data_IF_454443157616
#
_entry.id   IF_454443157616
#
_cell.length_a   1.000
_cell.length_b   1.000
_cell.length_c   1.000
_cell.angle_alpha   90.00
_cell.angle_beta   90.00
_cell.angle_gamma   90.00
#
_symmetry.space_group_name_H-M   'P 1'
#
loop_
_entity.id
_entity.type
_entity.pdbx_description
1 polymer ?
#
# COMPACT_ATOMS: atom_id res chain seq x y z
N UNK A 1 -8.17 6.58 -6.38
CA UNK A 1 -9.42 6.08 -5.98
C UNK A 1 -9.79 4.42 -6.61
N UNK A 2 -9.85 3.88 -6.01
CA UNK A 2 -10.06 2.75 -6.68
C UNK A 2 -11.91 2.61 -6.70
N UNK A 3 -12.45 2.51 -8.30
CA UNK A 3 -13.50 2.56 -8.40
C UNK A 3 -14.15 1.81 -9.76
N UNK A 4 -15.48 1.67 -9.67
CA UNK A 4 -15.79 0.85 -11.11
C UNK A 4 -15.93 1.41 -12.19
N UNK A 5 -15.53 2.85 -12.45
CA UNK A 5 -15.42 3.59 -13.64
C UNK A 5 -14.16 4.96 -13.68
N UNK A 6 -13.72 5.04 -14.62
CA UNK A 6 -13.06 6.50 -14.82
C UNK A 6 -13.40 7.83 -14.11
N UNK A 7 -14.82 7.72 -14.83
CA UNK A 7 -15.65 9.12 -14.69
C UNK A 7 -15.97 9.05 -12.91
N UNK A 8 -15.78 10.57 -12.81
CA UNK A 8 -16.47 11.61 -11.65
C UNK A 8 -17.92 11.23 -11.41
N UNK A 9 -18.08 10.88 -10.42
CA UNK A 9 -19.53 10.39 -10.13
C UNK A 9 -19.84 9.11 -9.93
N UNK A 10 -18.71 8.25 -10.69
CA UNK A 10 -18.72 6.45 -10.39
C UNK A 10 -18.11 6.23 -8.71
N UNK A 11 -19.18 5.11 -8.66
CA UNK A 11 -18.88 4.53 -7.32
C UNK A 11 -20.33 4.49 -6.49
N UNK A 12 -20.46 3.99 -5.50
CA UNK A 12 -21.00 3.67 -4.12
C UNK A 12 -20.85 5.58 -3.61
N UNK A 13 -22.14 5.70 -2.72
CA UNK A 13 -21.60 6.69 -1.78
C UNK A 13 -20.50 7.01 -1.27
N UNK A 14 -19.81 6.08 -0.52
CA UNK A 14 -18.42 6.00 0.18
C UNK A 14 -17.55 6.59 -0.71
N UNK A 15 -17.35 6.27 -2.03
CA UNK A 15 -16.23 6.51 -3.14
C UNK A 15 -16.47 7.73 -3.43
N UNK A 16 -18.02 8.40 -3.71
CA UNK A 16 -18.27 9.55 -4.07
C UNK A 16 -18.20 10.89 -3.05
N UNK A 17 -18.36 10.37 -1.82
CA UNK A 17 -18.11 11.32 -0.75
C UNK A 17 -16.43 11.26 -0.80
N UNK A 18 -15.67 10.07 -0.56
CA UNK A 18 -14.19 9.58 -0.44
C UNK A 18 -13.54 10.63 -1.70
N UNK A 19 -14.36 10.77 -2.70
CA UNK A 19 -13.55 11.81 -3.75
C UNK A 19 -13.71 13.12 -3.78
N UNK A 20 -14.61 13.71 -3.56
CA UNK A 20 -14.45 14.89 -3.07
C UNK A 20 -13.83 15.16 -2.19
N UNK A 21 -13.81 14.69 -0.87
CA UNK A 21 -12.90 14.70 0.46
C UNK A 21 -11.11 14.72 -0.26
N UNK A 22 -10.93 13.51 -0.74
CA UNK A 22 -9.36 13.85 -1.77
C UNK A 22 -9.15 14.53 -2.35
N UNK A 23 -10.58 15.38 -3.71
CA UNK A 23 -9.76 15.56 -4.58
C UNK A 23 -9.61 17.41 -3.56
N UNK A 24 -10.23 17.78 -2.78
CA UNK A 24 -9.97 18.84 -2.01
C UNK A 24 -9.08 18.63 -1.43
N UNK A 25 -8.54 17.94 -0.43
CA UNK A 25 -7.33 17.61 0.64
C UNK A 25 -6.52 17.49 0.28
N UNK A 26 -5.43 16.61 -1.05
CA UNK A 26 -4.94 16.29 -1.24
C UNK A 26 -3.94 17.42 -1.94
N UNK A 27 -4.36 17.90 -2.75
CA UNK A 27 -3.60 19.30 -3.90
C UNK A 27 -2.97 20.15 -2.36
N UNK A 28 -3.28 20.43 -1.44
CA UNK A 28 -2.46 21.51 -0.66
C UNK A 28 -1.49 20.92 0.04
N UNK A 29 -1.23 19.30 0.15
CA UNK A 29 -0.07 18.26 0.73
C UNK A 29 0.46 18.23 -0.69
N UNK A 30 0.72 18.88 -1.73
CA UNK A 30 1.25 18.17 -2.86
C UNK A 30 1.12 17.22 -3.39
N UNK A 31 -0.49 16.21 -3.10
CA UNK A 31 0.05 15.24 -3.79
C UNK A 31 -1.18 15.49 -4.77
N UNK A 32 -0.74 14.98 -5.78
CA UNK A 32 -1.63 14.54 -7.13
C UNK A 32 -3.07 13.86 -6.96
N UNK A 33 -3.81 14.11 -6.99
CA UNK A 33 -4.79 13.19 -6.76
C UNK A 33 -5.55 13.50 -8.24
N UNK A 34 -5.22 12.12 -8.99
CA UNK A 34 -5.78 11.85 -10.46
C UNK A 34 -6.98 11.28 -10.45
N UNK A 35 -7.89 11.35 -9.61
CA UNK A 35 -9.21 10.61 -9.93
C UNK A 35 -9.56 9.34 -9.72
N UNK A 36 -10.21 8.62 -10.63
CA UNK A 36 -10.86 7.24 -10.43
C UNK A 36 -10.16 6.27 -11.24
N UNK A 37 -9.60 5.35 -10.59
CA UNK A 37 -9.05 4.41 -11.12
C UNK A 37 -9.80 2.91 -11.23
N UNK A 38 -9.82 1.60 -12.10
CA UNK A 38 -9.84 1.25 -12.45
C UNK A 38 -9.38 -0.11 -11.83
N UNK A 39 -10.06 -1.37 -11.68
CA UNK A 39 -9.14 -2.80 -11.00
C UNK A 39 -7.85 -3.48 -12.04
N UNK A 40 -8.57 -2.85 -13.55
CA UNK A 40 -7.67 -3.18 -14.35
C UNK A 40 -6.39 -2.11 -14.18
N UNK A 41 -6.32 -1.13 -14.25
CA UNK A 41 -5.44 -0.17 -13.85
C UNK A 41 -4.21 -0.73 -12.87
N UNK A 42 -5.02 -0.83 -12.22
CA UNK A 42 -4.05 -1.67 -10.58
C UNK A 42 -2.92 -2.57 -11.52
N UNK A 43 -3.31 -3.69 -12.39
CA UNK A 43 -2.66 -4.43 -12.89
C UNK A 43 -1.47 -4.13 -13.21
N UNK A 44 -1.80 -3.35 -14.22
CA UNK A 44 -0.39 -2.47 -14.98
C UNK A 44 0.23 -1.78 -14.53
N UNK A 45 -0.13 -1.08 -13.06
CA UNK A 45 0.46 -0.17 -12.80
C UNK A 45 1.05 1.15 -13.22
N UNK A 46 0.64 1.44 -14.50
CA UNK A 46 1.10 2.76 -15.41
C UNK A 46 0.34 3.94 -14.63
N UNK A 47 -0.83 3.68 -14.23
CA UNK A 47 -1.53 5.09 -13.60
C UNK A 47 -1.50 6.07 -12.51
N UNK A 48 -1.13 5.06 -11.59
CA UNK A 48 -1.56 5.86 -10.40
C UNK A 48 -0.17 5.42 -9.36
N UNK A 49 0.81 5.81 -8.73
CA UNK A 49 1.52 5.27 -7.66
C UNK A 49 1.16 5.01 -6.19
N UNK A 50 0.02 5.45 -5.92
CA UNK A 50 -0.83 4.93 -4.84
C UNK A 50 -1.98 5.19 -5.16
N UNK A 51 -3.07 3.98 -4.88
CA UNK A 51 -4.57 3.38 -5.07
C UNK A 51 -5.19 3.33 -3.87
N UNK A 52 -6.01 4.06 -3.10
CA UNK A 52 -6.71 3.98 -2.16
C UNK A 52 -8.03 3.36 -2.51
N UNK A 53 -8.77 2.23 -1.50
CA UNK A 53 -9.61 1.82 -1.70
C UNK A 53 -10.24 1.60 -0.06
N UNK A 54 -11.33 1.29 0.29
CA UNK A 54 -11.90 0.74 1.68
C UNK A 54 -11.15 -1.14 1.82
N UNK A 55 -11.10 -1.68 3.15
CA UNK A 55 -10.46 -2.94 3.50
C UNK A 55 -11.19 -3.81 2.70
N UNK A 56 -12.10 -3.73 2.67
CA UNK A 56 -13.52 -4.84 1.71
C UNK A 56 -13.02 -5.05 0.39
N UNK A 57 -13.41 -4.10 -0.52
CA UNK A 57 -12.89 -4.19 -1.65
C UNK A 57 -11.22 -4.58 -2.18
N UNK A 58 -10.55 -3.81 -1.64
CA UNK A 58 -9.31 -4.13 -1.59
C UNK A 58 -8.71 -5.20 -1.56
N UNK A 59 -9.11 -5.97 -0.06
CA UNK A 59 -8.95 -7.46 -0.33
C UNK A 59 -9.86 -8.33 -1.36
N UNK A 60 -10.66 -8.28 -1.98
CA UNK A 60 -11.50 -9.06 -3.05
C UNK A 60 -10.90 -8.69 -4.17
N UNK A 61 -10.18 -7.49 -4.32
CA UNK A 61 -9.45 -7.25 -5.62
C UNK A 61 -7.68 -7.69 -5.19
N UNK A 62 -7.10 -7.91 -4.26
CA UNK A 62 -6.05 -8.25 -4.30
C UNK A 62 -6.12 -10.19 -4.38
N UNK A 63 -7.20 -10.92 -3.67
CA UNK A 63 -7.32 -12.16 -3.65
C UNK A 63 -7.93 -12.30 -5.19
N UNK A 64 -8.42 -11.55 -6.08
CA UNK A 64 -8.92 -11.67 -7.03
C UNK A 64 -7.74 -11.89 -8.24
N UNK A 65 -6.95 -10.88 -8.04
CA UNK A 65 -5.44 -10.59 -8.68
C UNK A 65 -4.88 -12.15 -8.62
N UNK A 66 -4.80 -12.24 -7.53
CA UNK A 66 -3.87 -13.69 -6.91
C UNK A 66 -4.62 -14.77 -7.55
N UNK A 67 -5.95 -14.70 -7.32
CA UNK A 67 -6.32 -16.35 -7.81
C UNK A 67 -6.82 -15.94 -9.48
N UNK A 68 -6.44 -15.04 -10.11
CA UNK A 68 -6.59 -15.32 -11.76
C UNK A 68 -5.19 -15.50 -12.38
N UNK A 69 -4.31 -14.71 -11.82
CA UNK A 69 -2.96 -15.30 -12.23
C UNK A 69 -2.36 -17.05 -11.69
N UNK A 70 -3.18 -17.33 -10.86
CA UNK A 70 -2.67 -18.69 -10.40
C UNK A 70 -3.31 -20.00 -11.24
N UNK A 71 -5.07 -19.07 -11.74
CA UNK A 71 -5.49 -19.90 -12.27
C UNK A 71 -5.27 -19.85 -14.05
N UNK A 72 -4.76 -18.73 -14.37
CA UNK A 72 -4.00 -18.71 -16.06
C UNK A 72 -2.68 -19.54 -16.03
N UNK A 73 -1.98 -19.07 -14.95
CA UNK A 73 -0.89 -20.45 -15.03
C UNK A 73 -0.96 -21.67 -15.64
N UNK A 74 -1.57 -22.48 -14.56
CA UNK A 74 -2.23 -23.47 -14.50
C UNK A 74 -2.90 -23.99 -16.32
N UNK A 75 -3.89 -22.84 -16.69
CA UNK A 75 -3.92 -23.16 -17.92
C UNK A 75 -2.98 -22.87 -19.33
N UNK A 76 -2.40 -22.24 -18.95
CA UNK A 76 -1.29 -21.91 -20.11
C UNK A 76 -0.31 -23.28 -19.66
N UNK A 77 0.16 -23.63 -18.44
CA UNK A 77 0.66 -24.80 -18.31
C UNK A 77 -0.20 -26.18 -19.13
N UNK A 78 -1.50 -26.69 -18.87
CA UNK A 78 -2.40 -27.70 -19.49
C UNK A 78 -1.98 -27.30 -21.07
N UNK A 79 -2.13 -26.21 -22.15
CA UNK A 79 -2.72 -25.64 -23.10
C UNK A 79 -1.04 -26.26 -23.88
N UNK A 80 -0.22 -25.61 -23.18
CA UNK A 80 1.48 -25.55 -24.15
C UNK A 80 2.81 -26.54 -23.53
N UNK A 81 1.94 -27.40 -22.22
CA UNK A 81 2.73 -28.18 -22.18
C UNK A 81 4.22 -27.97 -21.26
N UNK A 82 4.34 -26.57 -21.42
CA UNK A 82 5.45 -25.80 -20.48
C UNK A 82 4.89 -24.84 -19.01
N UNK A 83 5.40 -24.80 -17.79
CA UNK A 83 4.76 -24.29 -17.02
C UNK A 83 5.69 -23.12 -16.78
N UNK A 84 6.72 -23.16 -17.40
CA UNK A 84 7.91 -22.16 -16.79
C UNK A 84 7.22 -21.00 -16.99
N UNK A 85 6.87 -20.38 -18.21
CA UNK A 85 6.75 -19.34 -18.11
C UNK A 85 5.57 -18.69 -17.54
N UNK A 86 4.24 -19.35 -17.13
CA UNK A 86 3.44 -18.89 -16.10
C UNK A 86 3.67 -19.19 -15.06
N UNK A 87 4.71 -20.18 -14.58
CA UNK A 87 5.46 -20.17 -13.31
C UNK A 87 6.35 -18.12 -12.88
N UNK A 88 6.77 -18.44 -13.81
CA UNK A 88 7.56 -16.76 -13.83
C UNK A 88 6.61 -15.61 -13.64
N UNK A 89 5.38 -15.54 -13.81
CA UNK A 89 4.00 -14.28 -13.83
C UNK A 89 3.65 -14.52 -12.40
N UNK A 90 3.59 -16.04 -12.09
CA UNK A 90 2.97 -16.07 -10.86
C UNK A 90 3.96 -16.32 -9.83
N UNK A 91 5.15 -15.88 -9.60
CA UNK A 91 6.13 -15.88 -9.20
C UNK A 91 5.95 -13.71 -8.64
N UNK A 92 6.41 -13.38 -9.73
CA UNK A 92 6.44 -12.19 -9.71
C UNK A 92 4.72 -10.98 -9.25
N UNK A 93 4.26 -11.54 -9.30
CA UNK A 93 2.06 -10.94 -8.81
C UNK A 93 2.13 -11.87 -7.89
N UNK A 94 2.27 -13.22 -7.31
CA UNK A 94 1.88 -13.61 -6.33
C UNK A 94 2.88 -14.37 -5.22
N UNK A 95 4.10 -14.38 -5.90
CA UNK A 95 5.34 -14.36 -4.98
C UNK A 95 5.57 -13.90 -4.53
N UNK A 96 5.82 -14.98 -2.95
CA UNK A 96 5.63 -14.55 -1.57
C UNK A 96 7.29 -13.73 -1.02
N UNK A 97 7.73 -13.24 -1.96
CA UNK A 97 9.08 -12.45 -1.45
C UNK A 97 8.53 -10.77 -1.63
N UNK A 98 7.68 -10.57 -1.94
CA UNK A 98 6.77 -9.15 -0.70
C UNK A 98 6.46 -8.78 0.19
N UNK A 99 7.62 -7.99 0.56
CA UNK A 99 7.57 -7.14 1.81
C UNK A 99 6.68 -6.76 2.02
N UNK A 100 5.59 -7.46 3.43
CA UNK A 100 4.26 -7.54 3.62
C UNK A 100 3.87 -5.78 3.86
N UNK A 101 2.45 -5.63 4.34
CA UNK A 101 1.98 -4.33 4.11
C UNK A 101 2.36 -3.44 5.30
N UNK A 102 2.63 -2.49 5.37
CA UNK A 102 2.86 -1.76 6.76
C UNK A 102 1.28 -1.57 7.30
N UNK A 103 1.29 -1.63 8.26
CA UNK A 103 -0.15 -0.97 9.21
C UNK A 103 -0.05 0.32 9.68
N UNK A 104 -0.69 1.26 9.06
CA UNK A 104 -0.07 2.48 9.20
C UNK A 104 -2.11 2.92 10.48
N UNK A 105 -1.75 4.04 11.24
CA UNK A 105 -2.53 4.79 12.19
C UNK A 105 -2.03 4.12 13.55
N UNK A 106 -1.33 3.06 13.34
CA UNK A 106 -1.05 3.32 15.14
C UNK A 106 0.54 3.55 15.43
N UNK A 107 0.86 3.76 16.60
CA UNK A 107 2.06 4.60 17.77
C UNK A 107 2.89 3.36 17.07
N UNK A 108 3.46 2.59 16.40
CA UNK A 108 4.77 2.33 16.14
C UNK A 108 4.94 1.90 14.41
N UNK A 109 5.82 0.67 13.81
CA UNK A 109 6.03 0.23 13.03
C UNK A 109 5.58 -1.28 12.84
N UNK A 110 4.48 -1.52 12.40
CA UNK A 110 3.99 -2.58 12.28
C UNK A 110 3.95 -2.99 10.62
N UNK A 111 4.45 -3.96 10.43
CA UNK A 111 4.31 -5.18 9.52
C UNK A 111 3.71 -5.92 8.91
N UNK A 112 2.47 -6.51 8.58
CA UNK A 112 1.80 -7.33 8.46
C UNK A 112 1.97 -8.42 7.11
N UNK A 113 3.15 -9.47 7.28
CA UNK A 113 3.61 -10.73 5.91
C UNK A 113 2.18 -11.59 6.00
N UNK A 114 2.59 -12.21 5.41
CA UNK A 114 2.00 -13.44 4.90
C UNK A 114 2.06 -14.62 5.84
N UNK A 115 0.91 -15.27 6.58
CA UNK A 115 0.86 -16.58 6.92
C UNK A 115 1.92 -17.58 6.95
N UNK A 116 1.77 -17.95 5.26
CA UNK A 116 2.80 -19.02 4.72
C UNK A 116 4.16 -18.70 4.10
N UNK A 117 4.70 -17.62 4.78
CA UNK A 117 5.89 -16.47 4.25
C UNK A 117 7.13 -17.57 4.56
N UNK A 118 7.60 -17.40 3.41
CA UNK A 118 9.27 -18.22 3.42
C UNK A 118 10.00 -16.91 3.97
N UNK A 119 11.55 -17.49 4.68
CA UNK A 119 12.71 -16.74 4.90
C UNK A 119 12.55 -15.52 4.66
N UNK A 120 12.77 -15.52 2.90
CA UNK A 120 13.28 -14.50 2.24
C UNK A 120 11.55 -13.16 2.51
N UNK A 121 10.38 -13.72 2.34
CA UNK A 121 9.57 -12.92 2.87
C UNK A 121 9.63 -12.49 3.89
N UNK A 122 9.73 -12.87 5.14
CA UNK A 122 10.24 -12.28 6.65
C UNK A 122 11.30 -11.65 6.42
N UNK A 123 12.45 -12.10 5.80
CA UNK A 123 13.08 -10.66 5.91
C UNK A 123 13.28 -9.31 4.76
N UNK A 124 12.01 -9.80 3.87
CA UNK A 124 11.41 -8.46 3.18
C UNK A 124 10.65 -7.64 4.13
N UNK A 125 9.69 -8.38 5.26
CA UNK A 125 9.34 -7.77 6.25
C UNK A 125 10.02 -6.85 7.16
N UNK A 126 11.12 -7.66 8.06
CA UNK A 126 12.15 -7.03 9.00
C UNK A 126 12.99 -5.67 8.00
N UNK A 127 12.98 -5.83 6.87
CA UNK A 127 13.66 -4.71 6.37
C UNK A 127 12.64 -3.55 5.99
N UNK A 128 11.59 -3.74 5.60
CA UNK A 128 10.68 -3.15 5.51
C UNK A 128 10.47 -2.13 7.04
N UNK A 129 10.43 -3.13 7.83
CA UNK A 129 10.22 -2.18 9.28
C UNK A 129 11.33 -1.37 9.88
N UNK A 130 12.57 -1.63 9.03
CA UNK A 130 13.62 -1.19 9.44
C UNK A 130 13.70 0.49 8.87
N UNK A 131 13.10 0.47 7.52
CA UNK A 131 13.37 1.53 6.33
C UNK A 131 12.35 2.37 6.98
N UNK A 132 10.90 1.71 7.68
CA UNK A 132 9.73 2.48 8.07
C UNK A 132 10.80 3.36 9.59
N UNK A 133 11.12 2.86 10.40
CA UNK A 133 12.02 3.23 11.33
C UNK A 133 12.45 4.41 11.13
N UNK A 134 13.56 4.17 10.14
CA UNK A 134 14.45 5.24 10.09
C UNK A 134 14.51 6.32 9.48
N UNK A 135 13.23 6.19 8.38
CA UNK A 135 12.43 7.39 7.78
C UNK A 135 11.74 8.09 8.71
N UNK A 136 11.26 7.62 10.14
CA UNK A 136 10.58 8.14 10.72
C UNK A 136 9.13 8.20 10.36
N UNK A 137 8.44 7.32 9.82
CA UNK A 137 7.28 7.12 9.50
C UNK A 137 6.48 7.94 10.29
N UNK A 138 6.24 7.11 11.25
CA UNK A 138 5.20 7.30 12.42
C UNK A 138 5.34 8.61 12.88
N UNK A 139 6.70 9.15 12.55
CA UNK A 139 6.49 10.61 13.54
C UNK A 139 6.05 11.70 12.52
N UNK A 140 6.47 11.42 11.07
CA UNK A 140 5.99 12.12 9.87
C UNK A 140 4.17 12.21 9.64
N UNK A 141 4.12 10.73 9.73
CA UNK A 141 2.68 10.61 9.80
C UNK A 141 1.82 11.51 11.09
N UNK A 142 2.32 11.26 12.54
CA UNK A 142 1.38 12.03 13.23
C UNK A 142 1.74 13.79 13.30
N UNK A 143 3.01 13.86 12.87
CA UNK A 143 3.13 16.02 12.25
C UNK A 143 1.57 16.25 11.04
N UNK A 144 1.85 15.37 10.18
CA UNK A 144 1.11 16.11 9.24
C UNK A 144 -0.34 15.70 9.43
N UNK A 145 -0.83 15.08 10.40
CA UNK A 145 -2.58 14.60 11.08
C UNK A 145 -2.25 16.17 12.09
N UNK A 146 -1.14 16.19 12.50
CA UNK A 146 -1.20 17.32 13.66
C UNK A 146 -1.67 18.70 13.05
N UNK A 147 -0.61 18.90 11.59
CA UNK A 147 -1.03 19.98 10.70
C UNK A 147 -2.34 20.56 10.09
N UNK A 148 -3.11 19.08 9.76
CA UNK A 148 -4.03 18.59 9.49
C UNK A 148 -5.30 19.58 10.46
N UNK A 149 -4.95 19.07 11.21
CA UNK A 149 -6.02 19.61 12.89
C UNK A 149 -5.95 20.25 13.42
N UNK A 150 -5.13 21.33 12.80
CA UNK A 150 -4.59 22.64 12.85
C UNK A 150 -4.03 22.60 14.57
N UNK A 151 -3.55 21.37 14.96
CA UNK A 151 -2.71 21.60 16.45
C UNK A 151 -1.49 21.61 16.13
N UNK A 152 -0.76 22.22 17.13
CA UNK A 152 1.26 22.29 16.78
C UNK A 152 1.48 21.12 17.03
N UNK A 153 2.56 21.20 15.79
CA UNK A 153 3.07 20.22 15.88
C UNK A 153 4.05 19.75 17.51
N UNK A 154 4.37 18.77 17.89
CA UNK A 154 5.44 18.32 18.84
C UNK A 154 6.54 17.81 18.60
N UNK A 155 7.45 18.79 18.97
CA UNK A 155 8.60 18.99 18.92
C UNK A 155 9.41 17.88 19.57
N UNK A 156 9.72 16.87 18.55
CA UNK A 156 10.31 15.90 19.29
C UNK A 156 11.52 16.03 19.61
N UNK A 157 11.96 16.16 21.34
CA UNK A 157 13.11 16.49 21.99
C UNK A 157 14.25 15.58 21.40
N UNK A 158 15.29 16.10 20.47
CA UNK A 158 16.45 15.47 20.21
C UNK A 158 17.27 14.62 21.39
N UNK A 159 17.63 13.59 22.28
CA UNK A 159 18.17 13.32 23.09
C UNK A 159 19.58 14.20 23.18
N UNK A 160 19.50 14.74 23.80
CA UNK A 160 20.77 15.39 24.13
C UNK A 160 21.64 14.91 25.33
N UNK A 161 22.16 13.88 25.32
CA UNK A 161 22.82 12.83 26.30
C UNK A 161 24.58 13.59 26.10
N UNK A 162 24.55 14.45 27.20
CA UNK A 162 25.36 15.85 27.80
C UNK A 162 25.48 15.21 29.30
N UNK A 163 26.39 14.10 29.66
CA UNK A 163 26.82 13.48 30.41
C UNK A 163 28.05 14.39 30.54
N UNK A 164 28.27 15.55 31.00
CA UNK A 164 29.38 16.24 31.59
C UNK A 164 29.70 15.96 33.18
N UNK A 165 30.32 14.85 33.58
CA UNK A 165 30.53 14.79 34.84
C UNK A 165 32.23 14.64 35.18
N UNK A 166 32.13 15.86 36.32
CA UNK A 166 33.88 16.14 36.55
C UNK A 166 34.15 14.96 37.20
#
# INVERSE_FOLDING_TARGET
LLNIGHEPGKGDELRSLAFEELASRLPPLGIDFIGNIEGGDVAEGLRAQVVVTDGFTGNVLLKGIEGTVAWAAKRFGEAYGDVGPARGVVREVAGGDFAGGLLLGINGVTVVGHGSGSANAIRACVRLAARAADRGTVDMTRNLFASLAGKPVADGQANTDDEGGS
#
